data_IF_505447268561
#
_entry.id   IF_505447268561
#
_cell.length_a   1.000
_cell.length_b   1.000
_cell.length_c   1.000
_cell.angle_alpha   90.00
_cell.angle_beta   90.00
_cell.angle_gamma   90.00
#
_symmetry.space_group_name_H-M   'P 1'
#
loop_
_entity.id
_entity.type
_entity.pdbx_description
1 polymer ?
#
# COMPACT_ATOMS: atom_id res chain seq x y z
N UNK A 1 -0.12 -12.26 0.87
CA UNK A 1 -0.48 -11.03 0.29
C UNK A 1 0.83 -10.35 -0.45
N UNK A 2 1.69 -9.84 0.68
CA UNK A 2 3.23 -9.16 -0.36
C UNK A 2 4.24 -10.58 -0.54
N UNK A 3 4.24 -11.49 0.39
CA UNK A 3 5.28 -12.55 0.00
C UNK A 3 4.51 -13.16 -1.00
N UNK A 4 3.20 -13.79 -1.49
CA UNK A 4 2.75 -14.15 -2.39
C UNK A 4 3.37 -13.65 -4.01
N UNK A 5 3.28 -11.69 -3.58
CA UNK A 5 3.29 -11.40 -4.93
C UNK A 5 5.14 -11.61 -5.23
N UNK A 6 5.80 -11.24 -3.99
CA UNK A 6 7.19 -11.40 -4.24
C UNK A 6 7.65 -12.97 -5.13
N UNK A 7 7.25 -14.16 -4.60
CA UNK A 7 6.98 -15.53 -4.71
C UNK A 7 6.54 -15.44 -6.59
N UNK A 8 5.60 -15.03 -7.05
CA UNK A 8 4.74 -14.57 -7.61
C UNK A 8 5.58 -14.27 -9.03
N UNK A 9 6.47 -13.78 -9.22
CA UNK A 9 7.13 -12.91 -9.90
C UNK A 9 8.45 -13.90 -10.00
N UNK A 10 9.40 -14.62 -9.43
CA UNK A 10 10.02 -16.14 -9.60
C UNK A 10 9.23 -16.70 -10.34
N UNK A 11 7.68 -17.69 -9.69
CA UNK A 11 7.21 -18.51 -10.40
C UNK A 11 6.17 -18.99 -11.46
N UNK A 12 5.71 -17.06 -11.59
CA UNK A 12 4.57 -17.55 -12.29
C UNK A 12 4.46 -16.82 -13.86
N UNK A 13 3.87 -16.81 -14.54
CA UNK A 13 3.86 -15.66 -15.85
C UNK A 13 3.40 -14.65 -15.65
N UNK A 14 4.08 -13.63 -16.24
CA UNK A 14 4.14 -12.10 -16.23
C UNK A 14 3.19 -11.63 -15.68
N UNK A 15 1.45 -11.77 -16.52
CA UNK A 15 0.93 -11.67 -16.18
C UNK A 15 -0.21 -11.87 -14.83
N UNK A 16 -0.07 -13.10 -14.00
CA UNK A 16 0.05 -13.62 -12.82
C UNK A 16 0.75 -13.18 -11.90
N UNK A 17 1.68 -12.47 -12.36
CA UNK A 17 2.97 -12.07 -11.07
C UNK A 17 1.82 -10.50 -11.05
N UNK A 18 2.26 -9.59 -11.95
CA UNK A 18 0.71 -8.27 -12.11
C UNK A 18 0.31 -8.68 -11.34
N UNK A 19 -0.81 -9.33 -11.75
CA UNK A 19 -2.04 -9.58 -10.64
C UNK A 19 -1.85 -9.67 -9.38
N UNK A 20 -1.05 -10.30 -8.68
CA UNK A 20 -0.50 -10.55 -7.53
C UNK A 20 0.25 -9.15 -7.04
N UNK A 21 0.65 -8.84 -7.57
CA UNK A 21 1.38 -7.23 -7.29
C UNK A 21 0.03 -6.28 -7.50
N UNK A 22 -0.62 -6.30 -7.92
CA UNK A 22 -1.77 -5.35 -7.53
C UNK A 22 -2.72 -5.67 -7.13
N UNK A 23 -2.88 -6.89 -6.13
CA UNK A 23 -3.40 -7.23 -5.08
C UNK A 23 -2.56 -6.62 -3.68
N UNK A 24 -1.87 -6.80 -4.09
CA UNK A 24 -0.35 -6.16 -2.69
C UNK A 24 -0.60 -5.31 -2.30
N UNK A 25 -0.41 -4.38 -3.88
CA UNK A 25 -0.27 -2.83 -3.72
C UNK A 25 -1.71 -2.31 -3.14
N UNK A 26 -2.89 -2.49 -3.27
CA UNK A 26 -4.03 -2.20 -2.93
C UNK A 26 -4.09 -2.53 -1.26
N UNK A 27 -3.47 -3.61 -0.94
CA UNK A 27 -4.01 -3.87 0.55
C UNK A 27 -2.95 -3.52 1.40
N UNK A 28 -1.66 -2.73 0.80
CA UNK A 28 -0.63 -1.80 1.25
C UNK A 28 -0.66 -0.40 1.32
N UNK A 29 -1.35 0.10 0.23
CA UNK A 29 -1.81 1.27 0.18
C UNK A 29 -2.76 2.04 0.98
N UNK A 30 -4.12 1.05 1.49
CA UNK A 30 -4.67 1.11 2.20
C UNK A 30 -4.46 0.92 3.70
N UNK A 31 -3.43 -0.13 4.18
CA UNK A 31 -2.97 -0.54 5.47
C UNK A 31 -2.28 0.73 5.65
N UNK A 32 -1.07 0.67 5.09
CA UNK A 32 0.07 1.93 5.69
C UNK A 32 -0.40 3.03 5.85
N UNK A 33 -1.64 3.63 5.13
CA UNK A 33 -2.36 5.10 5.15
C UNK A 33 -2.96 4.95 6.47
N UNK A 34 -4.24 3.56 6.81
CA UNK A 34 -4.63 3.26 8.10
C UNK A 34 -4.02 3.58 9.37
N UNK A 35 -2.73 3.19 9.19
CA UNK A 35 -1.67 3.00 10.37
C UNK A 35 -1.32 4.59 10.73
N UNK A 36 -0.55 5.09 9.51
CA UNK A 36 -0.05 6.68 9.53
C UNK A 36 -0.95 7.39 10.06
N UNK A 37 -2.26 7.24 9.58
CA UNK A 37 -3.04 8.25 10.09
C UNK A 37 -3.95 8.30 11.61
N UNK A 38 -3.48 6.70 12.04
CA UNK A 38 -4.08 6.22 13.55
C UNK A 38 -2.32 7.13 14.28
N UNK A 39 -1.29 6.74 13.85
CA UNK A 39 0.02 6.61 14.34
C UNK A 39 0.06 8.69 14.93
N UNK A 40 -0.68 9.28 13.67
CA UNK A 40 -0.50 11.11 14.15
C UNK A 40 -1.74 10.83 15.61
N UNK A 41 -2.71 10.38 15.28
CA UNK A 41 -3.90 10.87 16.05
C UNK A 41 -3.43 10.30 17.32
N UNK A 42 -2.47 9.06 17.77
CA UNK A 42 -2.08 8.80 18.88
C UNK A 42 -1.43 9.65 19.54
N UNK A 43 -0.32 10.17 18.52
CA UNK A 43 0.96 11.34 19.37
C UNK A 43 0.28 12.53 19.36
N UNK A 44 -1.03 13.08 19.06
CA UNK A 44 -1.42 14.23 19.06
C UNK A 44 -0.43 15.21 17.69
N UNK A 45 -0.83 16.58 18.42
CA UNK A 45 0.27 17.26 17.67
C UNK A 45 1.68 16.99 17.53
N UNK A 46 2.35 16.48 18.39
CA UNK A 46 4.17 16.08 17.85
C UNK A 46 4.06 14.96 16.99
N UNK A 47 2.62 14.34 16.52
CA UNK A 47 2.66 13.52 14.99
C UNK A 47 2.65 14.01 14.33
N UNK A 48 2.89 15.51 13.92
CA UNK A 48 2.83 16.04 12.76
C UNK A 48 4.46 17.33 12.59
N UNK A 49 4.84 17.33 13.84
CA UNK A 49 6.48 17.76 13.83
C UNK A 49 7.67 16.77 13.48
N UNK A 50 8.87 17.25 13.78
CA UNK A 50 9.55 16.64 13.19
C UNK A 50 10.43 15.38 14.48
N UNK A 51 10.14 15.68 15.37
CA UNK A 51 9.84 14.90 16.72
C UNK A 51 9.48 13.65 16.47
N UNK A 52 8.51 13.31 15.92
CA UNK A 52 7.96 12.41 15.56
C UNK A 52 7.53 12.28 13.96
N UNK A 53 8.15 11.03 13.20
CA UNK A 53 8.23 10.86 12.04
C UNK A 53 7.03 10.46 11.22
N UNK A 54 5.93 10.27 11.90
CA UNK A 54 4.78 9.49 11.80
C UNK A 54 3.78 10.75 10.34
N UNK A 55 4.11 11.50 10.44
CA UNK A 55 3.90 12.97 9.07
C UNK A 55 4.57 12.58 7.83
N UNK A 56 5.83 11.77 8.07
CA UNK A 56 6.58 11.35 6.82
C UNK A 56 6.12 10.08 6.32
N UNK A 57 5.75 9.22 7.40
CA UNK A 57 5.57 7.81 6.47
C UNK A 57 3.73 8.55 5.81
N UNK A 58 3.46 9.02 6.68
CA UNK A 58 1.82 9.26 5.76
C UNK A 58 2.05 9.91 4.52
N UNK A 59 2.80 11.14 4.50
CA UNK A 59 3.23 11.58 3.12
C UNK A 59 4.18 10.69 1.77
N UNK A 60 4.58 9.39 2.87
CA UNK A 60 5.22 8.77 1.84
C UNK A 60 4.23 7.64 1.50
N UNK A 61 3.34 7.26 1.87
CA UNK A 61 2.28 6.56 1.92
C UNK A 61 1.10 7.05 0.41
N UNK A 62 0.61 8.31 0.80
CA UNK A 62 0.19 8.89 -0.05
C UNK A 62 0.98 9.30 -1.54
N UNK A 63 2.24 9.65 -1.67
CA UNK A 63 2.61 9.51 -2.75
C UNK A 63 2.83 8.06 -3.16
N UNK A 64 3.66 7.32 -2.90
CA UNK A 64 3.65 5.61 -3.29
C UNK A 64 1.89 5.41 -3.61
N UNK A 65 0.59 5.79 -3.11
CA UNK A 65 -0.10 5.57 -3.85
C UNK A 65 -0.82 5.92 -4.77
N UNK A 66 -0.68 7.31 -4.86
CA UNK A 66 -0.66 8.26 -6.08
C UNK A 66 -0.01 8.04 -7.12
N UNK A 67 1.16 7.51 -7.41
CA UNK A 67 2.71 7.33 -8.44
C UNK A 67 1.82 6.07 -9.09
N UNK A 68 1.49 4.92 -8.35
CA UNK A 68 1.09 3.72 -9.22
C UNK A 68 -0.54 3.74 -8.69
N UNK A 69 -1.21 4.46 -8.88
CA UNK A 69 -2.65 4.16 -8.84
C UNK A 69 -3.03 2.35 -9.26
N UNK A 70 -3.84 1.46 -8.29
CA UNK A 70 -4.38 0.83 -8.72
C UNK A 70 -5.46 0.15 -7.98
N UNK A 71 -6.73 0.22 -8.76
CA UNK A 71 -8.09 0.51 -8.70
C UNK A 71 -9.03 -1.31 -8.52
N UNK A 72 -9.72 -0.93 -7.18
CA UNK A 72 -10.17 -2.32 -6.99
C UNK A 72 -10.70 -2.81 -8.31
N UNK A 73 -11.41 -2.26 -8.92
CA UNK A 73 -12.08 -2.64 -10.20
C UNK A 73 -11.38 -3.14 -11.29
N UNK A 74 -10.02 -2.71 -11.17
CA UNK A 74 -8.55 -3.55 -12.47
C UNK A 74 -8.79 -5.22 -11.55
N UNK A 75 -8.93 -5.34 -10.48
CA UNK A 75 -9.21 -6.88 -9.54
C UNK A 75 -9.82 -7.66 -9.77
N UNK A 76 -11.07 -6.86 -9.81
CA UNK A 76 -12.42 -7.72 -9.81
C UNK A 76 -12.88 -8.05 -11.40
N UNK A 77 -11.84 -8.30 -12.43
CA UNK A 77 -12.02 -8.45 -13.86
C UNK A 77 -11.66 -10.02 -13.78
N UNK A 78 -11.34 -10.72 -12.63
CA UNK A 78 -10.86 -12.33 -12.95
C UNK A 78 -11.21 -13.00 -11.50
N UNK A 79 -12.52 -12.52 -10.87
CA UNK A 79 -13.19 -13.21 -9.41
C UNK A 79 -14.65 -13.15 -9.88
N UNK A 80 -15.41 -13.11 -11.15
CA UNK A 80 -16.38 -13.28 -11.71
C UNK A 80 -16.77 -14.85 -11.94
#
# INVERSE_FOLDING_TARGET
>A
MLRHAAWAVDELDPAEAVAAARIAKVYCARATRTVCETAIQVHGGIGNTWECLAHVYLRRALVSTGLWPVTLREINSGLS
#
